data_IF_603663496769
#
_entry.id   IF_603663496769
#
_cell.length_a   1.000
_cell.length_b   1.000
_cell.length_c   1.000
_cell.angle_alpha   90.00
_cell.angle_beta   90.00
_cell.angle_gamma   90.00
#
_symmetry.space_group_name_H-M   'P 1'
#
loop_
_entity.id
_entity.type
_entity.pdbx_description
1 polymer ?
#
# COMPACT_ATOMS: atom_id res chain seq x y z
N UNK A 1 -20.74 18.63 -12.94
CA UNK A 1 -19.97 18.07 -12.07
C UNK A 1 -19.96 16.18 -12.78
N UNK A 2 -18.84 15.92 -12.93
CA UNK A 2 -18.70 14.23 -14.13
C UNK A 2 -19.94 13.66 -12.98
N UNK A 3 -20.00 13.09 -13.92
CA UNK A 3 -21.25 12.03 -13.59
C UNK A 3 -20.95 10.57 -13.57
N UNK A 4 -19.75 10.68 -13.22
CA UNK A 4 -18.96 9.11 -13.32
C UNK A 4 -17.74 9.08 -12.37
N UNK A 5 -17.57 8.26 -11.95
CA UNK A 5 -16.16 7.61 -10.95
C UNK A 5 -15.11 7.51 -11.71
N UNK A 6 -14.34 7.31 -12.18
CA UNK A 6 -13.10 7.06 -13.18
C UNK A 6 -12.34 6.73 -12.30
N UNK A 7 -11.27 5.56 -11.50
CA UNK A 7 -10.35 4.98 -11.40
C UNK A 7 -9.33 4.46 -12.56
N UNK A 8 -7.81 4.89 -12.99
CA UNK A 8 -7.43 4.38 -13.11
C UNK A 8 -5.94 3.50 -12.53
N UNK A 9 -5.66 2.27 -12.76
CA UNK A 9 -4.56 1.40 -11.76
C UNK A 9 -3.71 1.24 -12.55
N UNK A 10 -1.94 1.65 -13.00
CA UNK A 10 -0.99 1.35 -13.08
C UNK A 10 -0.06 0.71 -11.99
N UNK A 11 -0.09 -0.57 -12.97
CA UNK A 11 0.62 -1.61 -12.40
C UNK A 11 0.15 -3.01 -11.84
N UNK A 12 -0.19 -3.83 -12.60
CA UNK A 12 -1.02 -4.68 -12.18
C UNK A 12 -0.12 -6.22 -11.87
N UNK A 13 0.47 -5.92 -10.55
CA UNK A 13 0.93 -6.77 -10.05
C UNK A 13 0.26 -7.52 -8.84
N UNK A 14 0.44 -8.58 -7.73
CA UNK A 14 -0.09 -8.66 -6.92
C UNK A 14 -1.46 -7.78 -5.88
N UNK A 15 -0.43 -6.57 -5.90
CA UNK A 15 -0.67 -5.30 -4.52
C UNK A 15 -2.06 -4.97 -6.26
N UNK A 16 -1.99 -4.25 -7.60
CA UNK A 16 -2.80 -3.64 -7.68
C UNK A 16 -3.92 -4.35 -8.72
N UNK A 17 -3.85 -5.72 -8.55
CA UNK A 17 -4.73 -6.67 -8.73
C UNK A 17 -5.44 -7.41 -7.64
N UNK A 18 -5.01 -7.32 -6.51
CA UNK A 18 -6.07 -7.30 -5.31
C UNK A 18 -6.44 -5.71 -4.79
N UNK A 19 -6.29 -4.84 -4.98
CA UNK A 19 -7.14 -3.47 -5.25
C UNK A 19 -8.01 -3.31 -5.77
N UNK A 20 -7.98 -3.62 -7.30
CA UNK A 20 -8.46 -4.13 -8.55
C UNK A 20 -9.84 -5.00 -7.84
N UNK A 21 -9.74 -6.14 -7.25
CA UNK A 21 -10.60 -6.85 -6.64
C UNK A 21 -11.19 -6.34 -5.53
N UNK A 22 -10.83 -5.76 -4.86
CA UNK A 22 -11.52 -4.87 -4.02
C UNK A 22 -12.58 -4.08 -4.25
N UNK A 23 -11.90 -3.28 -4.60
CA UNK A 23 -12.92 -1.85 -5.94
C UNK A 23 -14.23 -2.97 -6.57
N UNK A 24 -13.64 -3.64 -6.80
CA UNK A 24 -15.38 -4.46 -7.44
C UNK A 24 -15.98 -5.01 -6.46
N UNK A 25 -15.32 -5.76 -5.41
CA UNK A 25 -16.42 -6.35 -4.10
C UNK A 25 -17.22 -5.09 -3.51
N UNK A 26 -16.38 -3.84 -2.87
CA UNK A 26 -16.92 -3.09 -2.35
C UNK A 26 -17.49 -1.93 -2.61
N UNK A 27 -17.56 -1.98 -4.57
CA UNK A 27 -18.54 -1.10 -5.58
C UNK A 27 -17.87 0.64 -5.31
N UNK A 28 -16.56 0.48 -5.47
CA UNK A 28 -16.13 1.88 -6.16
C UNK A 28 -15.19 2.08 -6.67
N UNK A 29 -15.75 3.19 -6.94
CA UNK A 29 -15.69 3.58 -8.57
C UNK A 29 -16.79 3.10 -9.84
N UNK A 30 -17.29 3.79 -10.63
CA UNK A 30 -18.25 3.27 -11.76
C UNK A 30 -17.34 2.49 -12.97
N UNK A 31 -15.76 2.97 -13.41
CA UNK A 31 -15.63 2.88 -14.71
C UNK A 31 -13.74 2.81 -13.35
N UNK A 32 -12.97 1.37 -14.13
CA UNK A 32 -11.88 0.87 -13.87
C UNK A 32 -11.29 0.51 -14.55
N UNK A 33 -9.86 1.23 -15.18
CA UNK A 33 -9.02 0.72 -15.97
C UNK A 33 -7.99 0.48 -15.22
N UNK A 34 -7.28 -0.72 -16.24
CA UNK A 34 -6.06 -1.14 -15.86
C UNK A 34 -4.31 -1.48 -16.99
N UNK A 35 -4.05 -0.18 -16.46
CA UNK A 35 -2.21 0.15 -17.44
C UNK A 35 -1.22 -0.74 -16.44
N UNK A 36 -0.48 -1.79 -17.52
CA UNK A 36 0.66 -2.36 -17.39
C UNK A 36 1.05 -2.73 -18.51
N UNK A 37 2.61 -2.67 -18.33
CA UNK A 37 3.28 -3.34 -19.64
C UNK A 37 3.31 -4.88 -20.43
N UNK A 38 2.41 -5.20 -19.40
CA UNK A 38 2.22 -6.61 -20.00
C UNK A 38 0.42 -6.16 -20.69
N UNK A 39 0.21 -6.58 -21.46
CA UNK A 39 -1.13 -6.05 -21.98
C UNK A 39 -1.93 -7.23 -22.25
N UNK A 40 -1.93 -8.38 -22.14
CA UNK A 40 -2.62 -9.98 -22.35
C UNK A 40 -2.79 -10.13 -20.22
N UNK A 41 -2.04 -9.73 -19.75
CA UNK A 41 -2.13 -9.79 -18.37
C UNK A 41 -3.22 -8.74 -18.20
N UNK A 42 -3.00 -7.76 -18.53
CA UNK A 42 -4.42 -6.82 -18.13
C UNK A 42 -5.82 -6.71 -18.57
N UNK A 43 -5.49 -7.66 -20.11
CA UNK A 43 -6.91 -8.22 -20.43
C UNK A 43 -7.73 -8.83 -19.77
N UNK A 44 -6.96 -10.54 -19.67
CA UNK A 44 -6.91 -11.49 -18.68
C UNK A 44 -7.34 -10.75 -17.63
N UNK A 45 -7.04 -9.94 -16.48
CA UNK A 45 -7.46 -9.69 -15.57
C UNK A 45 -8.69 -9.12 -15.60
N UNK A 46 -8.53 -8.21 -16.65
CA UNK A 46 -10.08 -7.34 -16.91
C UNK A 46 -11.06 -7.92 -17.31
N UNK A 47 -11.25 -9.05 -17.82
CA UNK A 47 -11.97 -9.90 -17.70
C UNK A 47 -12.44 -11.24 -16.97
N UNK A 48 -11.53 -11.50 -16.29
CA UNK A 48 -11.85 -11.94 -14.85
C UNK A 48 -12.51 -11.07 -13.90
N UNK A 49 -12.18 -10.15 -13.71
CA UNK A 49 -13.19 -8.71 -12.52
C UNK A 49 -14.03 -8.76 -13.22
N UNK A 50 -14.68 -8.43 -14.62
CA UNK A 50 -15.85 -8.11 -15.05
C UNK A 50 -16.60 -9.51 -14.96
N UNK A 51 -16.26 -10.60 -15.03
CA UNK A 51 -17.50 -11.86 -14.66
C UNK A 51 -17.63 -11.94 -12.89
N UNK A 52 -17.19 -11.25 -12.09
CA UNK A 52 -17.60 -10.91 -10.53
C UNK A 52 -18.62 -9.63 -10.86
N UNK A 53 -19.14 -8.76 -11.41
CA UNK A 53 -19.69 -8.12 -11.40
C UNK A 53 -21.31 -8.51 -11.56
N UNK A 54 -21.65 -9.93 -12.07
CA UNK A 54 -23.11 -10.19 -11.84
C UNK A 54 -23.40 -10.38 -10.39
N UNK A 55 -22.27 -10.59 -9.33
CA UNK A 55 -22.30 -10.77 -8.22
C UNK A 55 -22.64 -9.75 -7.53
N UNK A 56 -21.35 -8.31 -7.84
CA UNK A 56 -21.35 -7.41 -7.20
C UNK A 56 -22.05 -5.96 -7.12
N UNK A 57 -21.30 -5.47 -8.62
CA UNK A 57 -22.33 -4.09 -8.77
C UNK A 57 -21.30 -3.67 -10.47
N UNK A 58 -22.92 -2.85 -10.65
CA UNK A 58 -22.95 -1.88 -12.25
C UNK A 58 -21.33 -1.42 -12.23
N UNK A 59 -20.16 -1.43 -12.68
CA UNK A 59 -19.20 -1.42 -12.95
C UNK A 59 -18.27 -1.95 -14.33
N UNK A 60 -17.70 -0.72 -15.15
CA UNK A 60 -16.95 -0.76 -16.23
C UNK A 60 -15.24 -1.31 -16.01
N UNK A 61 -14.87 -2.62 -16.64
CA UNK A 61 -13.63 -2.58 -16.49
C UNK A 61 -12.88 -3.13 -17.65
N UNK A 62 -11.49 -2.71 -17.74
CA UNK A 62 -11.06 -2.42 -19.15
C UNK A 62 -9.76 -2.90 -18.38
N UNK A 63 -8.85 -3.06 -20.23
CA UNK A 63 -7.60 -2.52 -19.96
C UNK A 63 -7.42 -1.77 -20.81
N UNK A 64 -6.70 -0.42 -20.20
CA UNK A 64 -6.44 1.19 -20.45
C UNK A 64 -5.36 0.73 -21.10
N UNK A 65 -4.86 2.42 -21.81
CA UNK A 65 -3.74 3.17 -22.09
C UNK A 65 -3.66 4.44 -21.24
N UNK A 66 -2.59 5.02 -21.72
CA UNK A 66 -2.65 6.68 -20.58
C UNK A 66 -3.18 7.62 -21.16
N UNK A 67 -3.79 7.57 -22.12
CA UNK A 67 -4.47 8.63 -22.86
C UNK A 67 -6.38 8.35 -21.71
N UNK A 68 -6.35 7.25 -21.36
CA UNK A 68 -7.79 7.21 -20.88
C UNK A 68 -7.71 7.72 -19.54
N UNK A 69 -6.40 8.38 -18.92
CA UNK A 69 -6.29 8.82 -17.82
C UNK A 69 -7.07 10.68 -17.70
N UNK A 70 -7.09 10.98 -19.25
CA UNK A 70 -7.61 12.50 -18.95
C UNK A 70 -8.66 12.82 -18.75
N UNK A 71 -9.53 12.18 -18.18
CA UNK A 71 -10.64 12.13 -17.69
C UNK A 71 -10.60 11.33 -15.98
N UNK A 72 -9.91 10.48 -15.86
CA UNK A 72 -10.02 9.95 -14.78
C UNK A 72 -10.03 10.72 -13.28
N UNK A 73 -10.55 10.48 -12.27
CA UNK A 73 -10.89 10.99 -10.86
C UNK A 73 -9.35 10.99 -10.61
N UNK A 74 -8.98 9.79 -10.16
CA UNK A 74 -8.33 9.08 -9.68
C UNK A 74 -6.93 7.86 -10.33
N UNK A 75 -5.54 8.35 -10.62
CA UNK A 75 -5.13 7.48 -10.99
C UNK A 75 -4.23 6.37 -9.60
N UNK A 76 -4.30 5.21 -9.52
CA UNK A 76 -3.33 4.32 -8.34
C UNK A 76 -2.12 4.47 -9.02
N UNK A 77 -1.04 4.07 -8.85
CA UNK A 77 0.55 3.92 -8.68
C UNK A 77 0.91 2.72 -8.20
N UNK A 78 0.67 1.51 -8.61
CA UNK A 78 1.45 0.56 -7.93
C UNK A 78 2.41 -0.02 -8.77
N UNK A 79 2.88 0.32 -9.99
CA UNK A 79 3.75 0.05 -10.69
C UNK A 79 5.43 0.48 -9.98
N UNK A 80 6.14 -0.72 -10.14
CA UNK A 80 7.55 -0.42 -9.18
C UNK A 80 8.01 -2.13 -9.58
N UNK A 81 9.61 -1.93 -9.13
CA UNK A 81 10.33 -2.96 -9.12
C UNK A 81 10.67 -3.46 -7.55
N UNK A 82 10.82 -4.66 -7.39
CA UNK A 82 11.58 -5.06 -6.21
C UNK A 82 12.85 -4.99 -5.57
N UNK A 83 13.81 -5.12 -5.13
CA UNK A 83 15.12 -4.85 -5.02
C UNK A 83 15.62 -6.19 -5.38
N UNK A 84 16.63 -6.72 -5.85
CA UNK A 84 17.42 -7.64 -6.60
C UNK A 84 18.26 -8.08 -5.44
N UNK A 85 18.87 -9.09 -5.61
CA UNK A 85 19.47 -9.68 -4.66
C UNK A 85 20.89 -8.93 -5.04
N UNK A 86 21.66 -7.59 -3.89
CA UNK A 86 23.34 -7.57 -4.05
C UNK A 86 22.25 -5.57 -4.34
N UNK A 87 21.57 -5.71 -4.87
CA UNK A 87 21.13 -3.96 -4.92
C UNK A 87 21.07 -3.35 -4.23
N UNK A 88 22.02 -2.40 -3.73
CA UNK A 88 21.66 -1.45 -3.05
C UNK A 88 20.31 -0.48 -2.78
N UNK A 89 20.14 -0.24 -1.97
CA UNK A 89 18.37 0.89 -1.21
C UNK A 89 18.54 2.11 -2.17
N UNK A 90 19.89 2.79 -2.35
CA UNK A 90 19.97 3.88 -3.17
C UNK A 90 19.51 3.43 -5.03
N UNK A 91 19.94 2.43 -5.42
CA UNK A 91 19.92 1.70 -6.94
C UNK A 91 18.75 1.45 -6.79
N UNK A 92 17.93 0.93 -5.78
CA UNK A 92 16.06 0.09 -6.20
C UNK A 92 15.86 2.05 -6.06
N UNK A 93 15.75 2.65 -5.04
CA UNK A 93 15.12 4.30 -5.17
C UNK A 93 15.53 4.80 -6.52
N UNK A 94 16.77 4.88 -7.26
CA UNK A 94 17.21 5.49 -8.38
C UNK A 94 16.39 4.90 -9.93
N UNK A 95 16.07 3.66 -9.25
CA UNK A 95 15.49 2.97 -10.52
C UNK A 95 14.03 3.28 -10.54
N UNK A 96 13.27 2.93 -9.41
CA UNK A 96 11.92 3.28 -9.25
C UNK A 96 11.19 4.61 -9.68
N UNK A 97 12.32 5.88 -9.38
CA UNK A 97 12.28 7.21 -9.20
C UNK A 97 11.97 7.53 -11.02
N UNK A 98 12.97 6.83 -12.13
CA UNK A 98 12.81 6.76 -13.29
C UNK A 98 11.30 6.00 -13.92
N UNK A 99 11.23 4.99 -12.95
CA UNK A 99 10.26 3.96 -13.71
C UNK A 99 8.64 5.38 -13.28
N UNK A 100 8.87 6.08 -11.85
CA UNK A 100 7.59 6.90 -11.63
C UNK A 100 7.96 7.84 -13.09
N UNK A 101 8.67 8.66 -12.59
CA UNK A 101 9.01 9.87 -13.78
C UNK A 101 7.96 9.23 -14.84
N UNK A 102 8.76 8.39 -16.03
CA UNK A 102 7.53 8.20 -16.98
C UNK A 102 6.35 7.82 -17.15
N UNK A 103 6.27 7.13 -16.39
CA UNK A 103 4.55 7.01 -15.47
C UNK A 103 3.60 8.00 -15.76
N UNK A 104 4.07 8.89 -14.63
CA UNK A 104 3.55 11.00 -14.59
C UNK A 104 3.58 11.24 -15.48
N UNK A 105 4.86 11.32 -15.97
CA UNK A 105 4.94 12.10 -18.02
C UNK A 105 3.69 11.37 -18.47
N UNK A 106 3.56 10.71 -18.96
CA UNK A 106 2.53 9.90 -19.50
C UNK A 106 1.09 10.43 -19.29
N UNK A 107 0.83 10.48 -17.87
CA UNK A 107 -0.45 10.03 -17.23
C UNK A 107 -0.58 11.50 -17.31
N UNK A 108 0.37 12.63 -17.12
CA UNK A 108 -0.19 13.84 -17.22
C UNK A 108 -0.28 14.57 -18.81
N UNK A 109 0.29 13.85 -20.04
CA UNK A 109 0.38 14.05 -21.23
C UNK A 109 -0.96 13.44 -21.63
N UNK A 110 -2.00 12.71 -21.27
CA UNK A 110 -3.45 12.70 -21.08
C UNK A 110 -3.93 13.94 -20.94
N UNK A 111 -3.91 14.99 -20.27
CA UNK A 111 -4.58 16.06 -19.77
C UNK A 111 -5.16 15.78 -18.33
N UNK A 112 -4.97 14.61 -17.88
CA UNK A 112 -5.43 14.06 -16.05
C UNK A 112 -4.65 15.88 -15.64
N UNK A 113 -6.11 15.49 -14.64
CA UNK A 113 -6.10 16.86 -13.38
C UNK A 113 -7.25 15.69 -12.36
N UNK A 114 -6.58 14.78 -12.00
CA UNK A 114 -7.16 14.48 -10.96
C UNK A 114 -6.33 14.55 -9.48
N UNK A 115 -6.21 13.52 -8.82
CA UNK A 115 -5.46 12.88 -7.75
C UNK A 115 -4.66 11.69 -8.35
N UNK A 116 -3.37 11.89 -7.61
CA UNK A 116 -2.40 10.30 -7.83
C UNK A 116 -2.44 10.01 -6.20
N UNK A 117 -2.77 8.38 -6.19
CA UNK A 117 -2.58 7.28 -5.15
C UNK A 117 -1.10 6.80 -5.18
N UNK A 118 -0.11 6.97 -4.91
CA UNK A 118 0.92 6.49 -5.07
C UNK A 118 1.09 5.04 -4.00
N UNK A 119 1.11 4.05 -3.98
CA UNK A 119 1.14 2.71 -2.87
C UNK A 119 2.89 1.87 -3.42
N UNK A 120 3.32 2.01 -4.90
CA UNK A 120 4.63 1.69 -5.30
C UNK A 120 5.64 2.36 -3.83
N UNK A 121 6.66 1.24 -3.58
CA UNK A 121 7.37 1.86 -2.82
C UNK A 121 9.03 1.90 -3.20
N UNK A 122 9.74 3.04 -2.33
CA UNK A 122 9.47 3.36 -0.94
C UNK A 122 8.30 4.10 -1.56
N UNK A 123 7.22 4.43 -0.72
CA UNK A 123 6.12 5.13 -1.21
C UNK A 123 6.69 6.63 -0.51
N UNK A 124 7.35 7.17 0.48
CA UNK A 124 6.69 8.26 0.81
C UNK A 124 7.85 8.83 -0.40
N UNK A 125 9.00 8.93 -0.90
CA UNK A 125 10.32 9.19 -1.88
C UNK A 125 8.95 8.79 -3.26
N UNK A 126 8.23 8.52 -3.64
CA UNK A 126 7.95 7.85 -4.64
C UNK A 126 6.26 9.29 -4.73
N UNK A 127 6.17 9.09 -3.71
CA UNK A 127 4.76 10.65 -3.47
C UNK A 127 5.92 11.59 -3.97
N UNK A 128 6.56 11.63 -3.67
CA UNK A 128 6.78 12.95 -3.33
C UNK A 128 7.79 13.17 -4.67
N UNK A 129 8.60 12.28 -5.75
CA UNK A 129 8.53 12.07 -6.73
C UNK A 129 7.73 12.60 -7.80
N UNK A 130 6.60 12.06 -7.57
CA UNK A 130 5.06 12.14 -8.54
C UNK A 130 4.68 13.53 -8.26
N UNK A 131 4.68 14.42 -6.94
CA UNK A 131 4.23 15.83 -6.58
C UNK A 131 5.33 16.33 -7.35
N UNK A 132 6.59 16.28 -7.63
CA UNK A 132 7.78 17.38 -8.37
C UNK A 132 7.33 16.88 -9.79
N UNK A 133 7.18 15.70 -10.20
CA UNK A 133 6.75 15.44 -11.73
C UNK A 133 5.81 15.78 -11.91
N UNK A 134 4.79 16.01 -11.53
CA UNK A 134 3.26 15.87 -12.22
C UNK A 134 3.27 17.56 -12.09
N UNK A 135 3.42 18.14 -11.49
CA UNK A 135 3.57 19.90 -10.92
C UNK A 135 1.71 19.93 -10.54
N UNK A 136 1.25 18.92 -9.77
CA UNK A 136 0.36 19.65 -9.55
C UNK A 136 0.51 19.61 -8.20
N UNK A 137 -0.40 20.58 -7.48
CA UNK A 137 -0.81 21.39 -6.22
C UNK A 137 -0.71 19.47 -4.99
N UNK A 138 -0.22 19.92 -4.27
CA UNK A 138 0.47 18.90 -2.59
C UNK A 138 -0.82 17.91 -2.33
N UNK A 139 -1.70 18.54 -2.39
CA UNK A 139 -3.58 17.90 -1.54
C UNK A 139 -4.00 17.00 -2.72
N UNK A 140 -3.25 16.85 -4.03
CA UNK A 140 -3.59 16.07 -5.06
C UNK A 140 -2.81 14.47 -5.40
N UNK A 141 -1.39 14.47 -4.62
CA UNK A 141 -0.63 13.79 -4.45
C UNK A 141 -0.61 13.24 -3.39
N UNK A 142 -1.31 11.76 -2.93
CA UNK A 142 -0.86 11.18 -1.73
C UNK A 142 -0.66 10.03 -1.67
N UNK A 143 0.32 9.53 -0.56
CA UNK A 143 0.72 8.22 -0.56
C UNK A 143 0.14 7.38 0.10
N UNK A 144 0.29 5.64 -0.12
CA UNK A 144 -0.66 4.93 1.10
C UNK A 144 0.29 5.59 2.40
N UNK A 145 1.57 5.79 2.33
CA UNK A 145 2.39 5.82 3.67
C UNK A 145 2.04 4.66 4.76
N UNK A 146 2.10 4.86 6.29
CA UNK A 146 1.31 4.11 6.76
C UNK A 146 0.36 3.74 7.42
N UNK A 147 -0.65 3.67 6.49
CA UNK A 147 -2.33 3.77 6.62
C UNK A 147 -2.21 1.98 7.03
N UNK A 148 -1.66 0.79 6.21
CA UNK A 148 -1.22 -0.22 6.47
C UNK A 148 -1.14 -0.89 7.77
N UNK A 149 0.00 0.13 8.26
CA UNK A 149 1.21 -0.18 9.26
C UNK A 149 0.41 0.16 10.80
N UNK A 150 -0.67 1.46 10.44
CA UNK A 150 -1.81 1.56 11.42
C UNK A 150 -2.93 0.58 11.32
N UNK A 151 -3.59 0.14 10.56
CA UNK A 151 -4.58 -0.72 10.71
C UNK A 151 -3.65 -2.12 11.22
N UNK A 152 -2.69 -2.55 11.05
CA UNK A 152 -2.14 -3.67 11.49
C UNK A 152 -1.71 -3.54 13.31
N UNK A 153 -1.48 -2.25 13.49
CA UNK A 153 -1.20 -1.45 14.84
C UNK A 153 -2.85 -1.71 15.48
N UNK A 154 -3.61 -1.17 15.18
CA UNK A 154 -5.23 -1.42 15.62
C UNK A 154 -5.30 -2.94 15.80
N UNK A 155 -5.04 -3.58 15.00
CA UNK A 155 -5.29 -5.34 15.11
C UNK A 155 -4.03 -5.88 16.25
N UNK A 156 -3.20 -5.55 16.10
CA UNK A 156 -2.36 -6.18 17.21
C UNK A 156 -2.70 -5.72 18.48
N UNK A 157 -3.20 -4.48 18.63
CA UNK A 157 -3.41 -3.93 20.22
C UNK A 157 -4.71 -4.64 20.79
N UNK A 158 -5.96 -4.76 19.70
CA UNK A 158 -7.32 -5.65 20.22
C UNK A 158 -7.02 -7.22 20.04
N UNK A 159 -6.54 -7.74 19.32
CA UNK A 159 -5.80 -8.91 19.95
C UNK A 159 -5.29 -9.14 21.60
N UNK A 160 -4.21 -8.17 21.53
CA UNK A 160 -3.71 -8.26 23.21
C UNK A 160 -5.01 -7.99 24.08
N UNK A 161 -5.45 -7.31 23.69
CA UNK A 161 -7.11 -6.54 24.86
C UNK A 161 -8.19 -7.27 24.57
N UNK A 162 -8.42 -8.33 23.83
CA UNK A 162 -9.52 -8.90 23.55
C UNK A 162 -10.48 -8.32 22.94
N UNK A 163 -10.71 -6.94 21.75
CA UNK A 163 -11.31 -5.95 21.85
C UNK A 163 -11.66 -6.18 20.60
N UNK A 164 -12.87 -5.68 19.62
CA UNK A 164 -12.70 -5.18 18.36
C UNK A 164 -11.90 -4.38 17.68
N UNK A 165 -11.50 -4.26 16.87
CA UNK A 165 -10.32 -3.81 16.13
C UNK A 165 -10.79 -1.93 15.92
N UNK A 166 -12.29 -2.23 15.92
CA UNK A 166 -12.85 -0.85 15.53
C UNK A 166 -12.96 0.16 16.39
N UNK A 167 -12.87 -0.60 17.65
CA UNK A 167 -12.41 0.26 19.13
C UNK A 167 -11.36 0.43 19.03
N UNK A 168 -10.40 0.76 18.69
CA UNK A 168 -8.96 0.78 18.79
C UNK A 168 -8.89 1.94 17.89
N UNK A 169 -8.46 3.17 18.69
CA UNK A 169 -8.09 4.59 17.90
C UNK A 169 -6.26 4.38 18.35
N UNK A 170 -5.42 4.31 17.45
CA UNK A 170 -4.10 4.48 17.25
C UNK A 170 -3.38 4.89 15.80
N UNK A 171 -2.56 5.17 15.93
CA UNK A 171 -1.73 5.58 14.53
C UNK A 171 -0.14 5.15 14.66
N UNK A 172 0.57 4.64 13.38
CA UNK A 172 1.48 4.40 13.17
C UNK A 172 2.09 5.90 11.80
N UNK A 173 2.99 6.68 12.59
CA UNK A 173 3.56 8.00 11.99
C UNK A 173 4.80 7.19 11.53
N UNK A 174 5.35 8.31 10.56
CA UNK A 174 7.04 8.59 10.04
C UNK A 174 7.04 7.90 8.49
N UNK A 175 7.97 7.66 8.50
CA UNK A 175 8.52 7.00 6.98
C UNK A 175 7.93 5.59 7.04
N UNK A 176 7.38 5.15 5.91
CA UNK A 176 6.86 3.65 5.89
C UNK A 176 8.14 2.95 5.81
N UNK A 177 7.96 1.95 6.93
CA UNK A 177 9.21 1.14 7.30
C UNK A 177 10.03 1.32 8.78
N UNK A 178 11.35 0.88 8.08
CA UNK A 178 12.73 0.98 9.63
C UNK A 178 12.17 1.83 10.85
N UNK A 179 12.14 3.40 10.02
CA UNK A 179 11.90 4.16 10.82
C UNK A 179 10.55 4.82 11.22
N UNK A 180 9.37 4.42 10.99
CA UNK A 180 8.23 4.61 11.19
C UNK A 180 8.21 4.54 12.58
N UNK A 181 6.69 5.20 13.79
CA UNK A 181 6.48 5.16 15.28
C UNK A 181 4.91 5.07 15.45
N UNK A 182 4.86 4.52 16.62
CA UNK A 182 3.51 4.71 17.53
C UNK A 182 3.44 5.58 18.15
N UNK A 183 2.50 6.35 17.92
CA UNK A 183 1.74 7.69 18.01
C UNK A 183 1.29 6.69 19.94
N UNK A 184 1.82 6.51 20.87
CA UNK A 184 0.86 5.92 22.07
C UNK A 184 0.43 6.82 23.06
N UNK A 185 1.12 8.26 23.14
CA UNK A 185 0.26 9.18 23.31
C UNK A 185 -0.85 9.13 23.22
N UNK A 186 -1.41 9.59 22.21
CA UNK A 186 -2.79 9.42 21.72
C UNK A 186 -3.67 8.13 21.26
N UNK A 187 -3.34 6.43 21.62
CA UNK A 187 -3.73 5.50 21.37
C UNK A 187 -4.78 5.37 22.63
N UNK A 188 -6.22 5.08 22.05
CA UNK A 188 -7.41 4.69 22.79
C UNK A 188 -7.97 3.82 22.10
N UNK A 189 -8.42 3.53 23.56
CA UNK A 189 -9.46 1.78 23.44
C UNK A 189 -10.59 2.43 24.02
N UNK A 190 -11.61 2.06 23.19
CA UNK A 190 -13.18 2.59 23.90
C UNK A 190 -13.42 4.07 24.11
N UNK A 191 -12.55 4.89 23.84
CA UNK A 191 -12.51 6.17 24.11
C UNK A 191 -11.31 6.31 25.26
N UNK A 192 -10.96 5.60 26.31
CA UNK A 192 -10.23 5.65 26.91
C UNK A 192 -8.77 5.43 26.48
N UNK A 193 -7.53 6.30 27.21
CA UNK A 193 -6.16 6.12 26.88
C UNK A 193 -5.74 4.57 27.19
N UNK A 194 -4.65 3.94 26.02
CA UNK A 194 -4.40 2.82 26.76
C UNK A 194 -3.77 2.67 28.25
N UNK A 195 -3.66 3.76 28.50
CA UNK A 195 -2.23 3.56 29.54
C UNK A 195 -3.66 3.12 31.06
N UNK A 196 -4.56 3.11 30.48
CA UNK A 196 -6.01 2.40 31.50
C UNK A 196 -6.25 1.94 31.49
N UNK A 197 -5.63 0.75 30.32
CA UNK A 197 -5.95 -0.73 30.24
C UNK A 197 -4.33 -1.64 29.91
N UNK A 198 -3.28 -1.49 30.46
CA UNK A 198 -2.74 -1.77 30.64
C UNK A 198 -2.12 -1.41 31.89
N UNK A 199 -1.65 -2.22 32.93
CA UNK A 199 -1.33 -2.34 34.22
C UNK A 199 0.83 -2.48 33.92
N UNK A 200 1.33 -1.51 34.92
CA UNK A 200 3.15 -1.49 34.82
C UNK A 200 3.45 -3.03 34.16
N UNK A 201 2.83 -3.82 34.74
CA UNK A 201 3.55 -5.13 34.45
C UNK A 201 3.26 -5.63 32.98
N UNK A 202 2.95 -4.44 32.14
CA UNK A 202 2.55 -5.35 31.02
C UNK A 202 3.05 -3.95 29.78
N UNK A 203 3.88 -2.89 30.64
CA UNK A 203 4.18 -1.91 29.63
C UNK A 203 4.89 -2.66 28.92
N UNK A 204 6.08 -3.55 28.63
CA UNK A 204 6.76 -4.22 28.08
C UNK A 204 6.12 -5.03 26.67
N UNK A 205 4.77 -5.07 26.61
CA UNK A 205 4.17 -5.44 25.89
C UNK A 205 3.47 -4.76 24.68
N UNK A 206 3.78 -3.38 25.24
CA UNK A 206 3.40 -2.55 23.91
C UNK A 206 5.03 -2.03 23.07
N UNK A 207 5.85 -2.46 23.49
CA UNK A 207 7.48 -2.51 22.47
C UNK A 207 7.14 -4.00 22.01
N UNK A 208 6.34 -4.69 22.27
CA UNK A 208 6.20 -5.82 21.56
C UNK A 208 5.31 -5.91 20.57
N UNK A 209 4.51 -5.10 20.82
CA UNK A 209 3.42 -4.86 20.11
C UNK A 209 3.42 -4.58 18.61
N UNK A 210 4.25 -3.32 18.92
CA UNK A 210 5.21 -2.18 17.62
C UNK A 210 6.22 -3.20 17.29
N UNK A 211 7.15 -3.47 17.74
CA UNK A 211 8.25 -4.40 16.98
C UNK A 211 7.68 -5.48 16.23
N UNK A 212 5.89 -6.18 16.40
CA UNK A 212 5.52 -7.23 15.70
C UNK A 212 4.72 -6.30 14.35
N UNK A 213 4.20 -5.11 14.43
CA UNK A 213 3.58 -4.24 13.65
C UNK A 213 4.83 -3.95 12.45
N UNK A 214 5.97 -3.43 12.72
CA UNK A 214 6.97 -3.47 11.79
C UNK A 214 7.11 -4.23 11.02
N UNK A 215 7.83 -5.16 11.60
CA UNK A 215 8.12 -6.56 11.63
C UNK A 215 7.11 -7.34 10.57
N UNK A 216 6.13 -6.88 10.38
CA UNK A 216 4.93 -8.17 9.90
C UNK A 216 5.14 -7.97 8.25
N UNK A 217 5.24 -7.34 7.46
CA UNK A 217 5.56 -7.24 6.28
C UNK A 217 6.41 -8.23 5.88
N UNK A 218 7.66 -8.11 6.85
CA UNK A 218 9.30 -9.39 6.40
C UNK A 218 8.21 -10.44 6.69
N UNK A 219 7.64 -10.81 7.67
CA UNK A 219 7.15 -12.48 8.24
C UNK A 219 6.04 -12.35 7.24
N UNK A 220 5.23 -12.24 6.45
CA UNK A 220 4.10 -12.45 5.66
C UNK A 220 4.89 -12.57 4.61
N UNK A 221 6.04 -12.29 3.98
CA UNK A 221 6.34 -12.45 2.85
C UNK A 221 7.42 -13.58 2.99
N UNK A 222 8.60 -13.63 3.74
CA UNK A 222 8.80 -15.11 3.68
C UNK A 222 7.51 -16.15 4.16
N UNK A 223 6.98 -16.10 4.94
CA UNK A 223 6.23 -17.46 5.20
C UNK A 223 5.00 -17.34 3.50
N UNK A 224 5.03 -16.53 2.32
CA UNK A 224 4.41 -16.92 1.34
C UNK A 224 5.15 -16.78 0.47
N UNK A 225 6.36 -16.60 0.26
CA UNK A 225 7.19 -17.16 -0.86
C UNK A 225 7.94 -18.26 -0.29
N UNK A 226 8.25 -18.95 0.90
CA UNK A 226 8.90 -20.40 1.09
C UNK A 226 10.49 -20.18 0.53
N UNK A 227 11.20 -20.66 1.10
CA UNK A 227 12.98 -21.36 1.03
C UNK A 227 13.63 -20.06 -0.41
N UNK A 228 12.90 -19.74 -1.28
CA UNK A 228 13.30 -19.41 -2.29
C UNK A 228 14.24 -18.27 -2.86
N UNK A 229 14.33 -17.38 -1.33
CA UNK A 229 15.10 -16.23 -1.41
C UNK A 229 15.08 -15.63 -0.12
N UNK A 230 15.76 -16.66 1.24
CA UNK A 230 16.26 -16.41 2.12
C UNK A 230 18.08 -15.58 2.41
N UNK A 231 18.46 -15.24 0.96
CA UNK A 231 19.61 -14.33 0.88
C UNK A 231 19.51 -12.77 0.95
N UNK A 232 18.22 -12.71 0.51
CA UNK A 232 18.18 -10.84 0.22
C UNK A 232 17.91 -9.89 1.32
N UNK A 233 17.91 -10.55 2.59
CA UNK A 233 17.92 -10.25 3.70
C UNK A 233 19.00 -9.91 4.45
N UNK A 234 19.99 -9.61 3.87
CA UNK A 234 21.19 -9.26 4.63
C UNK A 234 21.36 -8.11 5.85
N UNK A 235 20.40 -8.34 6.73
CA UNK A 235 20.43 -7.67 8.17
C UNK A 235 19.69 -8.13 8.77
N UNK A 236 19.83 -9.27 9.82
CA UNK A 236 19.28 -9.56 11.08
C UNK A 236 20.42 -10.55 11.54
N UNK A 237 21.06 -10.12 12.73
CA UNK A 237 21.99 -11.60 13.34
C UNK A 237 21.12 -12.82 13.91
N UNK A 238 21.19 -13.80 13.52
CA UNK A 238 21.08 -15.04 14.13
C UNK A 238 21.31 -14.95 15.20
N UNK A 239 19.91 -14.88 16.11
CA UNK A 239 19.78 -15.25 17.48
C UNK A 239 19.93 -17.11 17.11
N UNK A 240 21.09 -17.39 17.35
CA UNK A 240 20.88 -19.02 17.92
C UNK A 240 20.39 -19.18 19.52
N UNK A 241 19.15 -19.72 19.37
CA UNK A 241 18.36 -20.29 20.17
C UNK A 241 19.34 -21.84 20.61
N UNK A 242 20.08 -21.68 21.65
CA UNK A 242 20.99 -22.53 22.22
C UNK A 242 19.67 -23.20 22.78
N UNK A 243 19.40 -24.32 23.14
CA UNK A 243 18.77 -25.40 23.76
C UNK A 243 18.62 -26.47 23.59
N UNK A 244 18.97 -27.56 24.17
CA UNK A 244 19.06 -29.28 23.71
C UNK A 244 18.92 -29.47 22.40
#
# INVERSE_FOLDING_TARGET
MKDHQKIILVGDGAVGSSYAFACVNLNIGQEFGIIDIDKDRTIGDAMDLSHAVPFSAPKKIYSANYSDCHDADIVVVTAGTAQKPGETRLDLVSRNIRIMKSIVDEVMASGFDGIFLVASNPVDILTYATWKFSGLPKERVIGSGTSLDTARFRMSIADFLKVDARNVHGYILGEHGDTEFPAWSHTTVGGLPITEWIDDSEQGAMDTIFVSVRDAAYEIINKKRGDILRDCSGTCPDYKSDSE
#
